data_IF_870856345677
#
_entry.id   IF_870856345677
#
_cell.length_a   1.000
_cell.length_b   1.000
_cell.length_c   1.000
_cell.angle_alpha   90.00
_cell.angle_beta   90.00
_cell.angle_gamma   90.00
#
_symmetry.space_group_name_H-M   'P 1'
#
loop_
_entity.id
_entity.type
_entity.pdbx_description
1 polymer ?
#
# COMPACT_ATOMS: atom_id res chain seq x y z
N UNK A 1 -20.10 21.24 6.33
CA UNK A 1 -19.05 20.69 6.94
C UNK A 1 -18.53 19.75 5.19
N UNK A 2 -17.79 20.76 4.11
CA UNK A 2 -17.72 20.72 3.17
C UNK A 2 -17.21 19.12 2.78
N UNK A 3 -17.95 18.25 1.99
CA UNK A 3 -17.39 16.96 1.41
C UNK A 3 -16.39 17.24 0.34
N UNK A 4 -14.77 17.37 0.45
CA UNK A 4 -13.83 17.48 -0.44
C UNK A 4 -14.36 17.54 -1.30
N UNK A 5 -13.77 18.02 -3.04
CA UNK A 5 -13.84 17.09 -3.88
C UNK A 5 -12.77 15.60 -3.74
N UNK A 6 -12.79 14.73 -4.85
CA UNK A 6 -12.04 13.62 -5.25
C UNK A 6 -11.00 14.28 -5.23
N UNK A 7 -9.78 14.44 -4.92
CA UNK A 7 -8.59 14.64 -5.32
C UNK A 7 -7.43 16.12 -4.70
N UNK A 8 -8.45 16.34 -3.59
CA UNK A 8 -8.07 17.46 -2.59
C UNK A 8 -7.17 16.98 -2.13
N UNK A 9 -6.21 17.72 -2.00
CA UNK A 9 -4.66 17.24 -1.06
C UNK A 9 -5.13 17.81 0.07
N UNK A 10 -5.54 17.18 1.46
CA UNK A 10 -5.73 17.29 2.49
C UNK A 10 -4.57 17.61 3.05
N UNK A 11 -4.33 18.56 3.70
CA UNK A 11 -2.97 18.75 4.19
C UNK A 11 -3.54 19.21 5.75
N UNK A 12 -2.94 19.07 6.78
CA UNK A 12 -2.70 19.00 8.08
C UNK A 12 -1.29 19.94 8.50
N UNK A 13 -2.02 21.41 9.11
CA UNK A 13 -0.66 21.78 9.73
C UNK A 13 -0.40 21.35 11.23
N UNK A 14 0.65 20.79 11.37
CA UNK A 14 1.44 20.16 12.47
C UNK A 14 2.38 20.98 13.10
N UNK A 15 2.03 21.42 14.79
CA UNK A 15 3.56 21.88 15.18
C UNK A 15 4.12 21.26 16.06
N UNK A 16 5.38 21.17 15.29
CA UNK A 16 6.42 19.98 16.01
C UNK A 16 6.70 20.42 17.32
N UNK A 17 7.13 19.54 18.08
CA UNK A 17 7.87 20.16 19.58
C UNK A 17 9.09 20.89 19.40
N UNK A 18 10.03 21.01 18.04
CA UNK A 18 10.74 21.95 18.09
C UNK A 18 10.10 23.95 17.97
N UNK A 19 8.77 23.73 17.59
CA UNK A 19 8.03 25.01 17.36
C UNK A 19 7.90 25.19 15.94
N UNK A 20 8.48 24.57 15.28
CA UNK A 20 8.16 25.31 13.78
C UNK A 20 6.90 24.10 13.17
N UNK A 21 6.02 25.14 12.11
CA UNK A 21 4.83 24.39 11.56
C UNK A 21 5.37 23.47 10.71
N UNK A 22 4.93 22.06 10.29
CA UNK A 22 4.79 21.65 9.20
C UNK A 22 3.12 21.25 8.52
N UNK A 23 3.31 21.75 7.39
CA UNK A 23 1.73 20.80 6.31
C UNK A 23 2.06 19.29 6.32
N UNK A 24 1.74 18.57 7.26
CA UNK A 24 1.78 16.94 6.32
C UNK A 24 0.56 16.66 5.91
N UNK A 25 1.19 16.02 4.87
CA UNK A 25 0.14 15.44 3.80
C UNK A 25 -1.10 14.22 4.16
N UNK A 26 -2.43 14.34 4.00
CA UNK A 26 -3.23 13.28 4.42
C UNK A 26 -3.64 12.82 3.43
N UNK A 27 -2.87 10.98 3.48
CA UNK A 27 -3.67 10.39 2.13
C UNK A 27 -4.47 9.49 2.88
N UNK A 28 -5.55 9.23 1.70
CA UNK A 28 -6.70 7.96 1.94
C UNK A 28 -6.25 6.46 2.13
N UNK A 29 -5.09 6.29 1.73
CA UNK A 29 -3.69 4.97 1.86
C UNK A 29 -2.64 4.82 1.67
N UNK A 30 -1.92 3.99 2.29
CA UNK A 30 -0.59 4.24 2.27
C UNK A 30 -0.42 2.78 1.83
N UNK A 31 0.22 2.78 0.78
CA UNK A 31 0.83 1.20 0.34
C UNK A 31 2.32 0.52 0.40
N UNK A 32 2.46 -0.19 1.17
CA UNK A 32 3.83 -0.91 2.00
C UNK A 32 4.17 -1.77 1.28
N UNK A 33 4.98 -2.11 0.24
CA UNK A 33 5.64 -3.28 -0.46
C UNK A 33 7.42 -3.57 0.47
N UNK A 34 7.19 -4.91 1.25
CA UNK A 34 8.77 -5.13 1.65
C UNK A 34 9.33 -6.26 0.42
N UNK A 35 10.25 -5.33 0.23
CA UNK A 35 11.52 -5.76 -1.07
C UNK A 35 12.95 -5.93 -0.44
N UNK A 36 13.28 -4.90 0.32
CA UNK A 36 14.29 -5.06 1.01
C UNK A 36 14.75 -6.07 2.21
N UNK A 37 13.22 -6.97 2.98
CA UNK A 37 13.71 -7.84 4.20
C UNK A 37 14.39 -9.03 3.64
N UNK A 38 14.80 -9.94 4.61
CA UNK A 38 15.66 -10.89 4.88
C UNK A 38 14.88 -12.00 3.51
N UNK A 39 13.48 -12.22 3.50
CA UNK A 39 13.09 -12.66 2.55
C UNK A 39 12.41 -11.91 1.07
N UNK A 40 11.43 -11.04 1.53
CA UNK A 40 10.87 -10.59 -0.10
C UNK A 40 11.79 -10.16 -1.06
N UNK A 41 11.54 -10.78 -2.29
CA UNK A 41 12.38 -10.61 -3.32
C UNK A 41 13.62 -11.20 -3.12
N UNK A 42 14.05 -11.89 -2.24
CA UNK A 42 15.14 -12.77 -1.80
C UNK A 42 15.96 -13.84 -2.89
N UNK A 43 15.42 -13.64 -3.92
CA UNK A 43 15.86 -14.70 -4.79
C UNK A 43 17.57 -15.85 -4.26
N UNK A 44 18.10 -15.46 -4.26
CA UNK A 44 19.31 -16.24 -3.97
C UNK A 44 18.89 -16.96 -2.55
N UNK A 45 17.87 -16.97 -1.73
CA UNK A 45 17.63 -17.62 -0.52
C UNK A 45 16.55 -18.20 -1.15
N UNK A 46 16.16 -18.69 -2.15
CA UNK A 46 15.16 -19.32 -2.64
C UNK A 46 13.17 -18.79 -2.59
N UNK A 47 13.29 -17.51 -2.34
CA UNK A 47 12.31 -16.81 -2.11
C UNK A 47 11.57 -15.97 -3.66
N UNK A 48 10.60 -15.45 -3.88
CA UNK A 48 10.33 -15.28 -5.10
C UNK A 48 10.69 -13.74 -5.32
N UNK A 49 10.79 -13.35 -6.66
CA UNK A 49 11.50 -12.20 -7.23
C UNK A 49 10.18 -11.17 -6.63
N UNK A 50 10.24 -9.52 -6.29
CA UNK A 50 9.01 -8.62 -5.66
C UNK A 50 9.60 -7.90 -7.27
N UNK A 51 8.36 -7.47 -7.99
CA UNK A 51 8.03 -6.55 -9.04
C UNK A 51 8.19 -5.22 -8.77
N UNK A 52 9.09 -4.82 -8.26
CA UNK A 52 9.24 -3.05 -7.30
C UNK A 52 9.05 -2.26 -8.32
N UNK A 53 9.47 -2.71 -9.52
CA UNK A 53 9.46 -1.54 -10.75
C UNK A 53 8.27 -1.48 -11.04
N UNK A 54 7.39 -2.24 -11.00
CA UNK A 54 6.01 -2.36 -11.16
C UNK A 54 4.84 -1.93 -10.50
N UNK A 55 5.74 -2.16 -8.94
CA UNK A 55 5.24 -1.22 -7.98
C UNK A 55 4.95 0.41 -8.27
N UNK A 56 6.14 0.81 -8.73
CA UNK A 56 6.23 1.48 -8.66
C UNK A 56 5.81 2.54 -9.99
N UNK A 57 6.01 1.87 -11.23
CA UNK A 57 5.18 2.13 -12.60
C UNK A 57 3.92 2.64 -12.52
N UNK A 58 2.92 1.40 -12.09
CA UNK A 58 1.52 1.73 -11.81
C UNK A 58 1.05 2.98 -10.93
N UNK A 59 1.77 3.12 -9.81
CA UNK A 59 1.65 3.89 -8.82
C UNK A 59 1.95 5.67 -9.95
N UNK A 60 3.05 5.53 -10.50
CA UNK A 60 3.06 6.67 -11.29
C UNK A 60 1.99 7.19 -12.12
N UNK A 61 1.78 5.94 -12.92
CA UNK A 61 0.64 6.08 -14.02
C UNK A 61 -0.33 6.02 -14.08
N UNK A 62 -0.92 5.18 -12.71
CA UNK A 62 -2.27 5.65 -12.03
C UNK A 62 -2.48 6.78 -11.61
N UNK A 63 -1.47 8.07 -11.05
CA UNK A 63 -1.20 8.87 -10.32
C UNK A 63 -1.98 9.14 -9.10
N UNK A 64 -1.52 8.25 -8.16
CA UNK A 64 -1.89 7.98 -6.81
C UNK A 64 -0.97 8.63 -5.79
N UNK A 65 -0.34 9.23 -6.41
CA UNK A 65 0.67 10.14 -5.73
C UNK A 65 0.13 10.88 -4.70
N UNK A 66 -1.02 11.60 -4.83
CA UNK A 66 -1.72 12.41 -4.39
C UNK A 66 -2.66 12.11 -3.60
N UNK A 67 -3.13 10.65 -3.22
CA UNK A 67 -3.92 10.16 -2.36
C UNK A 67 -3.28 8.56 -2.17
N UNK A 68 -2.62 8.19 -2.13
CA UNK A 68 -2.19 6.57 -1.75
C UNK A 68 -0.27 6.93 -1.66
N UNK A 69 -0.29 6.93 -0.78
CA UNK A 69 1.22 6.95 -0.73
C UNK A 69 1.99 5.67 -0.70
N UNK A 70 2.94 5.63 -1.77
CA UNK A 70 3.77 4.44 -1.91
C UNK A 70 4.77 3.98 -0.98
N UNK A 71 5.18 3.12 -0.21
CA UNK A 71 6.73 2.70 0.14
C UNK A 71 6.86 1.48 0.10
N UNK A 72 8.33 1.27 -1.21
CA UNK A 72 8.88 0.06 -1.17
C UNK A 72 10.03 -0.22 -0.19
N UNK A 73 10.66 -1.43 0.59
CA UNK A 73 11.38 -1.14 1.33
C UNK A 73 11.72 -2.60 2.42
N UNK A 74 11.78 -1.96 3.54
CA UNK A 74 12.21 -3.30 4.49
C UNK A 74 11.16 -3.74 4.92
N UNK A 75 11.37 -4.88 5.51
CA UNK A 75 11.08 -6.03 6.23
C UNK A 75 9.95 -5.33 6.92
N UNK A 76 8.31 -6.26 6.69
CA UNK A 76 6.88 -5.92 6.93
C UNK A 76 6.97 -6.81 8.52
N UNK A 77 7.73 -7.74 8.73
CA UNK A 77 7.35 -9.03 10.06
C UNK A 77 7.21 -10.17 9.46
N UNK A 78 6.05 -10.58 8.56
CA UNK A 78 5.30 -12.04 8.24
C UNK A 78 6.51 -12.40 7.37
N UNK A 79 7.49 -12.87 7.52
CA UNK A 79 8.58 -13.29 6.87
C UNK A 79 8.59 -14.62 6.22
N UNK A 80 7.71 -15.60 6.92
CA UNK A 80 7.40 -16.89 6.28
C UNK A 80 6.72 -17.03 5.22
N UNK A 81 6.08 -15.83 4.69
CA UNK A 81 4.82 -15.74 3.69
C UNK A 81 5.59 -15.45 2.65
N UNK A 82 6.57 -14.49 2.65
CA UNK A 82 7.35 -14.20 1.74
C UNK A 82 6.74 -12.63 0.93
N UNK A 83 7.25 -11.98 0.18
CA UNK A 83 6.44 -10.63 -0.78
C UNK A 83 4.92 -10.27 0.00
N UNK A 84 5.60 -9.68 1.03
CA UNK A 84 4.40 -9.29 2.10
C UNK A 84 3.87 -7.59 1.49
N UNK A 85 2.61 -7.23 1.30
CA UNK A 85 2.25 -6.06 1.24
C UNK A 85 0.96 -5.61 2.14
N UNK A 86 1.04 -4.23 2.63
CA UNK A 86 -0.03 -3.98 3.28
C UNK A 86 0.02 -2.66 3.16
N UNK A 87 -1.45 -2.58 2.61
CA UNK A 87 -2.40 -1.52 2.47
C UNK A 87 -2.95 -0.85 3.44
N UNK A 88 -2.70 0.02 4.01
CA UNK A 88 -3.51 0.89 5.20
C UNK A 88 -4.44 2.19 4.32
N UNK A 89 -5.73 1.73 4.57
CA UNK A 89 -6.69 2.81 3.94
C UNK A 89 -7.81 3.01 4.26
N UNK A 90 -8.01 4.36 4.52
CA UNK A 90 -9.27 4.92 5.42
C UNK A 90 -8.93 4.10 6.90
N UNK A 91 -7.90 3.50 7.34
CA UNK A 91 -7.42 3.52 8.88
C UNK A 91 -7.96 1.63 9.21
N UNK A 92 -8.36 1.19 8.13
CA UNK A 92 -7.68 -0.18 7.88
C UNK A 92 -7.00 -0.70 7.32
N UNK A 93 -5.96 -1.93 7.89
CA UNK A 93 -5.30 -2.53 7.73
C UNK A 93 -5.42 -4.23 6.70
N UNK A 94 -5.00 -3.77 5.63
CA UNK A 94 -5.21 -4.80 5.04
C UNK A 94 -3.76 -6.13 4.23
N UNK A 95 -4.06 -6.48 5.05
CA UNK A 95 -2.20 -7.31 4.88
C UNK A 95 -2.47 -8.64 3.92
N UNK A 96 -1.59 -8.62 3.09
CA UNK A 96 -1.39 -9.47 1.30
C UNK A 96 -0.11 -10.14 1.63
N UNK A 97 -0.24 -11.74 1.09
CA UNK A 97 0.99 -12.04 1.21
C UNK A 97 1.26 -12.78 0.34
N UNK A 98 2.53 -13.45 -0.30
CA UNK A 98 3.24 -14.34 -1.79
C UNK A 98 2.86 -13.46 -2.99
N UNK A 99 2.33 -12.00 -2.85
CA UNK A 99 2.62 -11.26 -4.29
C UNK A 99 3.48 -11.22 -5.29
N UNK A 100 3.67 -12.77 -6.05
CA UNK A 100 4.58 -13.34 -6.52
C UNK A 100 4.73 -13.08 -7.96
N UNK A 101 3.72 -12.44 -8.54
CA UNK A 101 3.50 -12.42 -9.92
C UNK A 101 2.84 -10.93 -10.60
N UNK A 102 3.28 -10.22 -11.31
CA UNK A 102 3.20 -9.30 -12.27
C UNK A 102 1.42 -9.10 -12.19
N UNK A 103 0.34 -9.92 -12.34
CA UNK A 103 -0.71 -10.12 -12.12
C UNK A 103 -1.46 -9.57 -11.52
N UNK A 104 -0.91 -10.04 -10.42
CA UNK A 104 -1.29 -10.04 -8.90
C UNK A 104 -1.20 -8.04 -8.31
N UNK A 105 0.27 -7.59 -8.63
CA UNK A 105 0.36 -6.17 -8.08
C UNK A 105 -0.59 -5.47 -9.05
N UNK A 106 -0.87 -5.51 -10.70
CA UNK A 106 -2.05 -5.02 -11.12
C UNK A 106 -3.47 -5.05 -10.55
N UNK A 107 -3.69 -6.30 -10.43
CA UNK A 107 -5.04 -6.75 -9.61
C UNK A 107 -5.20 -5.60 -8.24
N UNK A 108 -4.08 -5.87 -7.52
CA UNK A 108 -4.13 -4.71 -6.32
C UNK A 108 -4.29 -3.57 -6.54
N UNK A 109 -3.35 -2.80 -7.73
CA UNK A 109 -4.25 -1.87 -8.13
C UNK A 109 -5.61 -1.41 -8.36
N UNK A 110 -5.91 -1.90 -8.90
CA UNK A 110 -7.45 -2.17 -9.50
C UNK A 110 -8.01 -2.21 -8.27
N UNK A 111 -8.13 -2.90 -7.19
CA UNK A 111 -8.46 -3.13 -5.95
C UNK A 111 -8.65 -1.82 -5.09
N UNK A 112 -6.92 -1.22 -5.48
CA UNK A 112 -6.93 0.35 -4.54
C UNK A 112 -7.85 1.34 -5.30
N UNK A 113 -7.74 1.44 -6.69
CA UNK A 113 -8.83 2.45 -7.13
C UNK A 113 -10.42 1.98 -7.18
N UNK A 114 -10.78 0.81 -6.70
CA UNK A 114 -12.12 0.24 -6.93
C UNK A 114 -12.23 0.80 -5.09
N UNK A 115 -11.79 0.66 -4.22
CA UNK A 115 -11.57 1.62 -2.69
C UNK A 115 -11.73 3.00 -2.86
N UNK A 116 -11.03 3.76 -3.77
CA UNK A 116 -11.31 4.77 -4.08
C UNK A 116 -12.30 5.48 -4.47
N UNK A 117 -12.87 4.40 -5.29
CA UNK A 117 -13.99 5.07 -6.26
C UNK A 117 -15.59 4.72 -5.44
N UNK A 118 -15.34 3.79 -4.70
CA UNK A 118 -16.52 3.08 -3.66
C UNK A 118 -16.68 3.83 -2.16
N UNK A 119 -15.89 4.72 -2.07
CA UNK A 119 -16.08 5.56 -0.58
C UNK A 119 -16.76 4.77 0.43
N UNK A 120 -16.40 3.42 0.53
CA UNK A 120 -16.73 2.29 1.55
C UNK A 120 -16.11 1.11 1.56
N UNK A 121 -15.82 0.42 2.68
CA UNK A 121 -15.26 -0.66 2.61
C UNK A 121 -15.73 -1.67 0.82
N UNK A 122 -14.47 -2.28 0.53
CA UNK A 122 -14.73 -3.41 -0.15
C UNK A 122 -13.92 -4.55 0.29
N UNK A 123 -14.25 -6.04 -0.28
CA UNK A 123 -13.50 -6.61 -0.18
C UNK A 123 -12.12 -7.03 -1.07
N UNK A 124 -10.98 -7.75 -0.90
CA UNK A 124 -10.86 -7.96 -2.08
C UNK A 124 -11.11 -8.91 -3.21
N UNK A 125 -10.73 -8.43 -4.21
CA UNK A 125 -11.27 -10.01 -5.12
C UNK A 125 -10.60 -11.34 -4.96
N UNK A 126 -11.44 -12.43 -5.59
CA UNK A 126 -11.13 -13.68 -5.04
C UNK A 126 -9.77 -13.90 -4.95
N UNK A 127 -8.92 -13.46 -6.12
CA UNK A 127 -7.18 -13.67 -6.40
C UNK A 127 -6.72 -12.97 -5.01
N UNK A 128 -6.69 -12.05 -4.34
CA UNK A 128 -6.43 -11.51 -3.37
C UNK A 128 -6.60 -11.41 -2.42
N UNK A 129 -7.79 -11.68 -2.26
CA UNK A 129 -8.59 -12.93 -0.53
C UNK A 129 -8.31 -14.08 -0.68
N UNK A 130 -7.67 -14.66 -1.23
CA UNK A 130 -6.76 -15.73 -0.49
C UNK A 130 -5.23 -15.79 -0.31
N UNK A 131 -5.42 -14.56 -0.43
CA UNK A 131 -3.73 -14.16 -0.13
C UNK A 131 -3.86 -12.80 0.94
N UNK A 132 -5.05 -12.70 1.52
CA UNK A 132 -5.51 -11.96 2.49
C UNK A 132 -5.15 -12.82 3.85
N UNK A 133 -4.41 -11.87 5.06
CA UNK A 133 -4.83 -12.05 6.70
C UNK A 133 -4.70 -11.27 7.43
N UNK A 134 -4.66 -11.78 8.84
CA UNK A 134 -4.54 -11.01 10.06
C UNK A 134 -3.00 -10.55 10.52
N UNK A 135 -2.53 -9.53 9.97
CA UNK A 135 -0.88 -8.82 10.97
C UNK A 135 -0.80 -8.57 11.76
N UNK A 136 -1.95 -8.68 13.00
CA UNK A 136 -1.83 -8.21 14.32
C UNK A 136 -3.00 -8.52 14.87
N UNK A 137 -3.12 -8.75 16.06
CA UNK A 137 -4.53 -8.91 16.98
C UNK A 137 -4.76 -7.99 17.63
#
# INVERSE_FOLDING_TARGET
MDAAAPGERHRTRITRPDGRVVNVARFRGQLFVCATGCCCGRTDGGFPSVSTQLYHDEWERRRLRDVVHLTIGGCLGPCALANVVLLLFDGHALWFHSVNADPLVLILYDYIEALLRADAPLPPPSSLADLQFSGSR
#
